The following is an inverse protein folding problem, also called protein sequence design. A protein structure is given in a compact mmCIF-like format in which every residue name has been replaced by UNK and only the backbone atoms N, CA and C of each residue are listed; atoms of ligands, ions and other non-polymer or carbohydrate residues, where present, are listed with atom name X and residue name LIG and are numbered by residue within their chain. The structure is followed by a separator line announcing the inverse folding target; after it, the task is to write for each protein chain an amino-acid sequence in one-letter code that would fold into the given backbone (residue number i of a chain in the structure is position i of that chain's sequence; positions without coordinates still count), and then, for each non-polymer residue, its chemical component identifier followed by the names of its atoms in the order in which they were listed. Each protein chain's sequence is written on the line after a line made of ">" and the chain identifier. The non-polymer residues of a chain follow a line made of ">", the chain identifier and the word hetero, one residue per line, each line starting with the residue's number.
data_IF_080754772944
#
_entry.id   IF_080754772944
#
_cell.length_a   1.000
_cell.length_b   1.000
_cell.length_c   1.000
_cell.angle_alpha   90.00
_cell.angle_beta   90.00
_cell.angle_gamma   90.00
#
_symmetry.space_group_name_H-M   'P 1'
#
loop_
_entity.id
_entity.type
_entity.pdbx_description
1 polymer ?
#
# COMPACT_ATOMS: atom_id res chain seq x y z
N UNK A 1 -0.14 10.24 -34.87
CA UNK A 1 -0.35 12.05 -34.66
C UNK A 1 -1.32 12.23 -33.59
N UNK A 2 -1.36 12.28 -31.92
CA UNK A 2 -2.03 12.87 -31.46
C UNK A 2 -1.96 14.42 -31.63
N UNK A 3 -2.68 14.66 -32.29
CA UNK A 3 -3.04 16.61 -32.83
C UNK A 3 -3.71 16.31 -31.27
N UNK A 4 -3.09 16.93 -29.85
CA UNK A 4 -3.85 16.82 -28.86
C UNK A 4 -4.36 18.39 -28.59
N UNK A 5 -6.10 18.58 -29.23
CA UNK A 5 -6.44 19.73 -29.30
C UNK A 5 -6.48 20.36 -27.68
N UNK A 6 -5.49 21.29 -28.09
CA UNK A 6 -5.56 22.42 -26.84
C UNK A 6 -7.07 22.97 -26.01
N UNK A 7 -7.19 22.92 -25.43
CA UNK A 7 -8.69 23.06 -25.36
C UNK A 7 -8.02 24.44 -25.07
N UNK A 8 -8.39 26.36 -25.53
CA UNK A 8 -8.06 27.37 -24.95
C UNK A 8 -8.68 27.99 -23.93
N UNK A 9 -10.01 27.13 -23.67
CA UNK A 9 -10.62 27.17 -21.98
C UNK A 9 -9.64 26.80 -20.92
N UNK A 10 -9.22 25.65 -21.62
CA UNK A 10 -8.07 24.88 -20.33
C UNK A 10 -9.14 23.53 -19.43
N UNK A 11 -10.77 23.98 -19.47
CA UNK A 11 -11.45 23.05 -18.86
C UNK A 11 -11.09 21.68 -19.11
N UNK A 12 -10.96 21.27 -20.69
CA UNK A 12 -10.79 19.70 -20.78
C UNK A 12 -9.10 19.29 -20.07
N UNK A 13 -8.42 20.17 -19.85
CA UNK A 13 -7.36 19.99 -18.80
C UNK A 13 -7.70 19.64 -17.57
N UNK A 14 -8.52 20.71 -16.54
CA UNK A 14 -8.45 20.20 -15.68
C UNK A 14 -9.66 18.70 -15.49
N UNK A 15 -10.34 18.41 -16.18
CA UNK A 15 -11.06 17.17 -16.04
C UNK A 15 -9.88 16.13 -15.92
N UNK A 16 -9.17 15.86 -17.45
CA UNK A 16 -8.32 15.08 -17.21
C UNK A 16 -7.20 14.91 -16.03
N UNK A 17 -6.72 16.22 -15.63
CA UNK A 17 -6.13 16.57 -14.11
C UNK A 17 -6.84 15.56 -13.05
N UNK A 18 -8.12 15.87 -13.27
CA UNK A 18 -9.20 15.68 -11.75
C UNK A 18 -9.15 13.55 -12.12
N UNK A 19 -9.52 13.57 -12.82
CA UNK A 19 -9.49 12.12 -13.44
C UNK A 19 -7.94 11.09 -13.18
N UNK A 20 -6.66 11.88 -13.72
CA UNK A 20 -5.84 11.22 -13.52
C UNK A 20 -5.69 10.84 -11.93
N UNK A 21 -5.94 12.06 -11.59
CA UNK A 21 -5.42 12.22 -9.81
C UNK A 21 -6.60 11.04 -9.33
N UNK A 22 -8.03 10.87 -9.56
CA UNK A 22 -8.83 9.63 -9.00
C UNK A 22 -8.41 8.46 -9.36
N UNK A 23 -7.61 8.20 -10.49
CA UNK A 23 -7.05 7.07 -10.82
C UNK A 23 -6.16 6.85 -10.16
N UNK A 24 -4.99 7.54 -9.90
CA UNK A 24 -3.72 7.27 -9.00
C UNK A 24 -4.46 7.27 -7.33
N UNK A 25 -4.94 8.12 -7.28
CA UNK A 25 -5.37 7.71 -5.72
C UNK A 25 -6.39 6.29 -5.43
N UNK A 26 -6.73 5.71 -7.09
CA UNK A 26 -7.47 4.35 -6.30
C UNK A 26 -6.45 3.03 -6.53
N UNK A 27 -5.44 3.53 -7.53
CA UNK A 27 -4.32 2.85 -7.47
C UNK A 27 -2.87 2.84 -5.90
N UNK A 28 -3.23 3.98 -5.53
CA UNK A 28 -2.92 4.12 -4.34
C UNK A 28 -3.60 3.17 -2.81
N UNK A 29 -4.36 3.13 -3.32
CA UNK A 29 -5.77 2.39 -2.38
C UNK A 29 -5.65 1.12 -2.61
N UNK A 30 -5.22 0.34 -3.49
CA UNK A 30 -5.28 -0.62 -3.99
C UNK A 30 -3.96 -1.28 -3.72
N UNK A 31 -2.88 -0.09 -4.03
CA UNK A 31 -1.49 -0.90 -2.76
C UNK A 31 -1.98 -1.29 -1.41
N UNK A 32 -1.40 -2.28 -0.99
CA UNK A 32 -1.77 -2.88 0.04
C UNK A 32 -0.60 -2.55 0.69
N UNK A 33 -1.23 -1.76 1.93
CA UNK A 33 -0.56 -1.11 2.89
C UNK A 33 0.21 -2.12 4.04
N UNK A 34 1.61 -1.68 3.60
CA UNK A 34 2.44 -2.99 4.42
C UNK A 34 2.48 -2.29 5.56
N UNK A 35 1.42 -3.27 6.78
CA UNK A 35 1.07 -3.09 8.15
C UNK A 35 2.71 -3.45 8.65
N UNK A 36 3.07 -3.09 9.40
CA UNK A 36 3.75 -3.40 10.92
C UNK A 36 3.42 -4.25 11.74
N UNK A 37 2.48 -4.54 11.65
CA UNK A 37 1.44 -5.38 12.13
C UNK A 37 2.26 -7.23 11.87
N UNK A 38 2.12 -7.31 10.63
CA UNK A 38 2.39 -8.69 10.44
C UNK A 38 4.00 -9.36 10.39
N UNK A 39 5.11 -8.28 10.41
CA UNK A 39 6.51 -8.46 10.75
C UNK A 39 6.17 -8.19 12.46
N UNK A 40 5.75 -7.96 13.29
CA UNK A 40 6.00 -7.58 14.50
C UNK A 40 5.14 -8.80 15.12
N UNK A 41 4.21 -9.24 14.18
CA UNK A 41 3.05 -10.50 14.91
C UNK A 41 4.49 -11.64 14.85
N UNK A 42 5.08 -11.81 13.80
CA UNK A 42 5.64 -12.98 13.26
C UNK A 42 7.21 -13.22 14.31
N UNK A 43 7.41 -12.11 14.80
CA UNK A 43 8.66 -12.22 15.63
C UNK A 43 8.22 -12.49 16.96
N UNK A 44 7.13 -11.92 17.33
CA UNK A 44 6.54 -12.41 19.17
C UNK A 44 6.40 -13.93 18.75
N UNK A 45 5.68 -14.72 17.66
CA UNK A 45 5.39 -16.04 17.61
C UNK A 45 6.87 -16.48 17.91
N UNK A 46 7.54 -15.85 17.03
CA UNK A 46 9.06 -17.01 17.15
C UNK A 46 9.54 -16.91 18.72
N UNK A 47 9.44 -16.29 19.07
CA UNK A 47 9.87 -15.58 20.35
C UNK A 47 8.75 -16.61 21.71
N UNK A 48 7.70 -16.91 21.43
CA UNK A 48 6.84 -17.77 22.53
C UNK A 48 7.29 -19.36 22.05
N UNK A 49 7.52 -19.44 21.54
CA UNK A 49 7.94 -20.90 20.14
C UNK A 49 9.21 -21.33 21.46
N UNK A 50 10.51 -20.31 21.38
CA UNK A 50 11.63 -20.42 21.87
C UNK A 50 11.81 -20.63 23.53
N UNK A 51 10.74 -19.57 24.07
CA UNK A 51 10.20 -20.02 24.88
C UNK A 51 9.70 -21.15 25.95
N UNK A 52 8.98 -21.33 25.01
CA UNK A 52 8.13 -23.14 25.05
C UNK A 52 8.76 -23.91 25.23
N UNK A 53 9.77 -24.03 23.90
CA UNK A 53 10.82 -25.26 23.76
C UNK A 53 11.95 -25.23 25.13
N UNK A 54 12.65 -24.31 25.49
CA UNK A 54 13.77 -23.54 26.45
C UNK A 54 13.06 -24.03 27.73
N UNK A 55 11.46 -23.78 28.42
CA UNK A 55 10.98 -24.07 29.34
C UNK A 55 10.55 -25.95 29.64
N UNK A 56 10.71 -26.26 27.79
CA UNK A 56 10.71 -27.47 28.28
C UNK A 56 11.67 -28.62 28.20
N UNK A 57 12.78 -27.53 28.13
CA UNK A 57 14.08 -28.80 27.94
C UNK A 57 14.84 -28.10 29.31
N UNK A 58 14.45 -27.21 29.96
CA UNK A 58 14.77 -26.87 31.72
C UNK A 58 14.47 -27.69 32.68
N UNK A 59 12.84 -28.24 32.32
CA UNK A 59 12.05 -29.18 33.43
C UNK A 59 12.36 -30.45 33.34
#
# INVERSE_FOLDING_TARGET
>A
MSDQHIDPAGNTQQFRAFAQRREQEAEAEATPKKSPLLPILAVAVVIVIIGVAAFLLLR
#
